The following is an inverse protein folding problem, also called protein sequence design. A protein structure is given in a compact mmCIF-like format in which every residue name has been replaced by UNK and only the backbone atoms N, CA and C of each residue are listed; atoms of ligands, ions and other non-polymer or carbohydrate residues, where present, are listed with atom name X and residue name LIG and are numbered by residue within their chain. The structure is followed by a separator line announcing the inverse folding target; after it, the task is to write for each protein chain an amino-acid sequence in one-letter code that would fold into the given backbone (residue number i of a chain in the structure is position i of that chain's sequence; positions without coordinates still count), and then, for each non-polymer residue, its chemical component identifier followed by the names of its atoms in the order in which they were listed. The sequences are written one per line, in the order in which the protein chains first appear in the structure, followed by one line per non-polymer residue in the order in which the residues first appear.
data_IF_113394517332
#
_entry.id   IF_113394517332
#
_cell.length_a   1.000
_cell.length_b   1.000
_cell.length_c   1.000
_cell.angle_alpha   90.00
_cell.angle_beta   90.00
_cell.angle_gamma   90.00
#
_symmetry.space_group_name_H-M   'P 1'
#
loop_
_entity.id
_entity.type
_entity.pdbx_description
1 polymer ?
2 polymer ?
3 non-polymer ?
4 non-polymer ?
5 non-polymer ?
6 non-polymer ?
7 water ?
#
# COMPACT_ATOMS: atom_id res chain seq x y z
N UNK A 1 7.21 -12.64 20.19
CA UNK A 1 6.25 -13.24 19.22
C UNK A 1 6.57 -14.70 18.95
N UNK A 2 5.67 -15.38 18.24
CA UNK A 2 5.84 -16.79 17.91
C UNK A 2 7.04 -17.04 17.00
N UNK A 3 7.59 -16.00 16.37
CA UNK A 3 8.81 -16.12 15.56
C UNK A 3 10.07 -15.75 16.35
N UNK A 4 9.95 -15.47 17.65
CA UNK A 4 11.09 -14.98 18.41
C UNK A 4 12.25 -15.96 18.48
N UNK A 5 11.99 -17.24 18.36
CA UNK A 5 13.05 -18.22 18.46
C UNK A 5 13.70 -18.57 17.12
N UNK A 6 13.20 -18.05 16.01
CA UNK A 6 13.76 -18.36 14.71
C UNK A 6 14.77 -17.30 14.29
N UNK A 7 15.87 -17.74 13.72
CA UNK A 7 16.89 -16.81 13.21
C UNK A 7 16.31 -15.86 12.18
N UNK A 8 16.81 -14.64 12.18
CA UNK A 8 16.40 -13.66 11.19
C UNK A 8 16.61 -14.20 9.78
N UNK A 9 17.77 -14.78 9.48
CA UNK A 9 18.01 -15.24 8.11
C UNK A 9 17.05 -16.35 7.73
N UNK A 10 16.71 -17.23 8.68
CA UNK A 10 15.78 -18.31 8.39
C UNK A 10 14.37 -17.79 8.13
N UNK A 11 13.96 -16.73 8.85
CA UNK A 11 12.67 -16.10 8.60
C UNK A 11 12.62 -15.53 7.19
N UNK A 12 13.68 -14.84 6.78
CA UNK A 12 13.73 -14.30 5.42
C UNK A 12 13.66 -15.42 4.39
N UNK A 13 14.46 -16.47 4.59
CA UNK A 13 14.44 -17.60 3.67
C UNK A 13 13.04 -18.20 3.57
N UNK A 14 12.39 -18.38 4.72
CA UNK A 14 11.06 -18.96 4.70
C UNK A 14 10.02 -18.01 4.12
N UNK A 15 10.19 -16.70 4.29
CA UNK A 15 9.29 -15.78 3.60
C UNK A 15 9.37 -15.96 2.09
N UNK A 16 10.59 -16.16 1.57
CA UNK A 16 10.75 -16.36 0.13
C UNK A 16 10.12 -17.68 -0.31
N UNK A 17 10.27 -18.73 0.50
CA UNK A 17 9.60 -20.01 0.20
C UNK A 17 8.08 -19.85 0.24
N UNK A 18 7.57 -19.15 1.24
CA UNK A 18 6.14 -18.93 1.35
C UNK A 18 5.61 -18.18 0.14
N UNK A 19 6.35 -17.19 -0.34
CA UNK A 19 5.96 -16.50 -1.56
C UNK A 19 5.83 -17.47 -2.73
N UNK A 20 6.82 -18.34 -2.92
CA UNK A 20 6.78 -19.31 -4.02
C UNK A 20 5.60 -20.25 -3.88
N UNK A 21 5.23 -20.59 -2.65
CA UNK A 21 4.09 -21.45 -2.39
C UNK A 21 2.76 -20.72 -2.34
N UNK A 22 2.77 -19.41 -2.58
CA UNK A 22 1.55 -18.60 -2.49
C UNK A 22 0.89 -18.69 -1.11
N UNK A 23 1.71 -18.76 -0.06
CA UNK A 23 1.26 -18.84 1.32
C UNK A 23 1.52 -17.48 1.95
N UNK A 24 0.66 -16.53 1.62
CA UNK A 24 0.98 -15.14 1.95
C UNK A 24 0.77 -14.81 3.42
N UNK A 25 -0.16 -15.48 4.09
CA UNK A 25 -0.27 -15.29 5.53
C UNK A 25 1.00 -15.73 6.23
N UNK A 26 1.54 -16.90 5.85
CA UNK A 26 2.82 -17.33 6.40
C UNK A 26 3.91 -16.33 6.05
N UNK A 27 3.93 -15.87 4.81
CA UNK A 27 4.97 -14.95 4.37
C UNK A 27 4.95 -13.69 5.24
N UNK A 28 3.76 -13.18 5.52
CA UNK A 28 3.63 -11.99 6.35
C UNK A 28 4.08 -12.26 7.78
N UNK A 29 3.70 -13.42 8.34
CA UNK A 29 4.14 -13.74 9.70
C UNK A 29 5.65 -13.86 9.79
N UNK A 30 6.29 -14.45 8.79
CA UNK A 30 7.74 -14.56 8.79
C UNK A 30 8.36 -13.17 8.71
N UNK A 31 7.84 -12.31 7.83
CA UNK A 31 8.42 -10.98 7.72
C UNK A 31 8.16 -10.13 8.96
N UNK A 32 7.00 -10.28 9.59
CA UNK A 32 6.80 -9.60 10.87
C UNK A 32 7.83 -10.06 11.88
N UNK A 33 8.10 -11.36 11.93
CA UNK A 33 9.13 -11.84 12.83
C UNK A 33 10.48 -11.23 12.51
N UNK A 34 10.79 -11.10 11.22
CA UNK A 34 12.07 -10.53 10.83
C UNK A 34 12.16 -9.07 11.26
N UNK A 35 11.10 -8.29 11.05
CA UNK A 35 11.10 -6.90 11.50
C UNK A 35 11.34 -6.84 13.00
N UNK A 36 10.68 -7.71 13.76
CA UNK A 36 10.76 -7.64 15.21
C UNK A 36 12.15 -8.03 15.74
N UNK A 37 13.04 -8.52 14.91
CA UNK A 37 14.43 -8.67 15.34
C UNK A 37 15.08 -7.33 15.61
N UNK A 38 14.53 -6.23 15.10
CA UNK A 38 15.01 -4.90 15.43
C UNK A 38 16.04 -4.31 14.51
N UNK A 39 16.55 -5.08 13.56
CA UNK A 39 17.47 -4.53 12.57
C UNK A 39 16.69 -3.88 11.45
N UNK A 40 17.30 -2.89 10.80
CA UNK A 40 16.73 -2.31 9.59
C UNK A 40 16.59 -3.39 8.51
N UNK A 41 15.71 -3.13 7.54
CA UNK A 41 15.47 -4.05 6.42
C UNK A 41 16.19 -3.57 5.17
N UNK A 42 16.77 -4.51 4.42
CA UNK A 42 17.32 -4.20 3.10
C UNK A 42 16.21 -3.93 2.10
N UNK A 43 16.55 -3.47 0.90
CA UNK A 43 15.55 -3.21 -0.13
C UNK A 43 14.74 -4.49 -0.43
N UNK A 44 15.41 -5.62 -0.61
CA UNK A 44 14.71 -6.86 -0.91
C UNK A 44 13.78 -7.25 0.24
N UNK A 45 14.26 -7.08 1.48
CA UNK A 45 13.44 -7.44 2.63
C UNK A 45 12.22 -6.52 2.76
N UNK A 46 12.37 -5.23 2.48
CA UNK A 46 11.22 -4.33 2.51
C UNK A 46 10.19 -4.77 1.49
N UNK A 47 10.65 -5.17 0.31
CA UNK A 47 9.72 -5.62 -0.71
C UNK A 47 9.02 -6.92 -0.29
N UNK A 48 9.73 -7.84 0.36
CA UNK A 48 9.07 -9.04 0.87
C UNK A 48 7.99 -8.69 1.88
N UNK A 49 8.29 -7.77 2.79
CA UNK A 49 7.30 -7.33 3.78
C UNK A 49 6.07 -6.78 3.08
N UNK A 50 6.28 -5.86 2.14
CA UNK A 50 5.16 -5.22 1.47
C UNK A 50 4.36 -6.21 0.65
N UNK A 51 5.02 -7.07 -0.13
CA UNK A 51 4.30 -8.03 -0.96
C UNK A 51 3.45 -8.94 -0.08
N UNK A 52 4.00 -9.39 1.04
CA UNK A 52 3.27 -10.31 1.91
C UNK A 52 1.98 -9.68 2.40
N UNK A 53 2.10 -8.52 3.02
CA UNK A 53 0.92 -7.90 3.60
C UNK A 53 -0.02 -7.40 2.51
N UNK A 54 0.49 -7.00 1.35
CA UNK A 54 -0.39 -6.54 0.28
C UNK A 54 -1.29 -7.68 -0.18
N UNK A 55 -0.74 -8.88 -0.26
CA UNK A 55 -1.55 -10.03 -0.66
C UNK A 55 -2.56 -10.39 0.42
N UNK A 56 -2.15 -10.37 1.69
CA UNK A 56 -3.11 -10.68 2.76
C UNK A 56 -4.24 -9.66 2.76
N UNK A 57 -3.92 -8.37 2.82
CA UNK A 57 -4.98 -7.37 2.90
C UNK A 57 -5.78 -7.34 1.63
N UNK A 58 -5.18 -7.70 0.50
CA UNK A 58 -5.93 -7.72 -0.75
C UNK A 58 -7.04 -8.73 -0.75
N UNK A 59 -6.80 -9.91 -0.21
CA UNK A 59 -7.87 -10.87 -0.07
C UNK A 59 -8.97 -10.36 0.83
N UNK A 60 -8.60 -9.68 1.91
CA UNK A 60 -9.59 -9.16 2.83
C UNK A 60 -10.41 -8.06 2.19
N UNK A 61 -9.75 -7.18 1.43
CA UNK A 61 -10.47 -6.08 0.79
C UNK A 61 -11.47 -6.61 -0.22
N UNK A 62 -11.05 -7.59 -1.02
CA UNK A 62 -11.95 -8.15 -2.01
C UNK A 62 -13.14 -8.82 -1.34
N UNK A 63 -12.89 -9.56 -0.26
CA UNK A 63 -14.00 -10.20 0.46
C UNK A 63 -14.92 -9.16 1.07
N UNK A 64 -14.35 -8.13 1.69
CA UNK A 64 -15.14 -7.05 2.29
C UNK A 64 -16.04 -6.40 1.26
N UNK A 65 -15.54 -6.15 0.05
CA UNK A 65 -16.37 -5.48 -0.94
C UNK A 65 -17.53 -6.37 -1.38
N UNK A 66 -17.28 -7.67 -1.52
CA UNK A 66 -18.37 -8.60 -1.86
C UNK A 66 -19.45 -8.52 -0.80
N UNK A 67 -19.05 -8.59 0.47
CA UNK A 67 -20.02 -8.63 1.56
C UNK A 67 -20.73 -7.29 1.70
N UNK A 68 -19.99 -6.20 1.55
CA UNK A 68 -20.60 -4.87 1.64
C UNK A 68 -21.65 -4.70 0.54
N UNK A 69 -21.38 -5.20 -0.66
CA UNK A 69 -22.34 -5.08 -1.74
C UNK A 69 -23.61 -5.86 -1.44
N UNK A 70 -23.46 -7.08 -0.93
CA UNK A 70 -24.62 -7.88 -0.53
C UNK A 70 -25.40 -7.17 0.55
N UNK A 71 -24.70 -6.61 1.54
CA UNK A 71 -25.35 -5.91 2.64
C UNK A 71 -26.13 -4.71 2.13
N UNK A 72 -25.54 -3.95 1.21
CA UNK A 72 -26.21 -2.76 0.70
C UNK A 72 -27.47 -3.15 -0.06
N UNK A 73 -27.41 -4.23 -0.83
CA UNK A 73 -28.59 -4.71 -1.54
C UNK A 73 -29.68 -5.13 -0.55
N UNK A 74 -29.29 -5.85 0.50
CA UNK A 74 -30.26 -6.28 1.52
C UNK A 74 -30.91 -5.10 2.23
N UNK A 75 -30.42 -3.88 2.05
CA UNK A 75 -30.95 -2.72 2.74
C UNK A 75 -31.70 -1.76 1.80
N UNK A 76 -31.93 -2.15 0.55
CA UNK A 76 -32.67 -1.31 -0.38
C UNK A 76 -34.17 -1.48 -0.18
N UNK A 82 -33.58 -10.49 6.19
CA UNK A 82 -32.81 -11.74 6.17
C UNK A 82 -31.98 -11.91 7.44
N UNK A 83 -32.17 -11.00 8.40
CA UNK A 83 -31.52 -11.14 9.69
C UNK A 83 -30.17 -10.45 9.75
N UNK A 84 -29.48 -10.62 10.88
CA UNK A 84 -28.23 -9.90 11.13
C UNK A 84 -26.99 -10.52 10.49
N UNK A 85 -27.11 -11.64 9.79
CA UNK A 85 -25.94 -12.45 9.45
C UNK A 85 -25.04 -11.75 8.44
N UNK A 86 -25.59 -11.06 7.46
CA UNK A 86 -24.75 -10.38 6.47
C UNK A 86 -23.91 -9.31 7.15
N UNK A 87 -24.55 -8.48 7.97
CA UNK A 87 -23.83 -7.45 8.70
C UNK A 87 -22.80 -8.06 9.63
N UNK A 88 -23.17 -9.12 10.36
CA UNK A 88 -22.22 -9.74 11.28
C UNK A 88 -21.00 -10.22 10.54
N UNK A 89 -21.19 -10.86 9.39
CA UNK A 89 -20.05 -11.45 8.71
C UNK A 89 -19.21 -10.38 8.02
N UNK A 90 -19.86 -9.36 7.44
CA UNK A 90 -19.10 -8.22 6.93
C UNK A 90 -18.27 -7.61 8.04
N UNK A 91 -18.86 -7.46 9.23
CA UNK A 91 -18.13 -6.92 10.38
C UNK A 91 -16.96 -7.82 10.76
N UNK A 92 -17.14 -9.13 10.69
CA UNK A 92 -16.05 -10.04 11.04
C UNK A 92 -14.87 -9.83 10.10
N UNK A 93 -15.13 -9.81 8.80
CA UNK A 93 -14.06 -9.61 7.82
C UNK A 93 -13.45 -8.22 8.01
N UNK A 94 -14.30 -7.21 8.24
CA UNK A 94 -13.81 -5.86 8.42
C UNK A 94 -12.86 -5.78 9.61
N UNK A 95 -13.20 -6.44 10.71
CA UNK A 95 -12.38 -6.39 11.91
C UNK A 95 -11.04 -7.08 11.67
N UNK A 96 -11.03 -8.17 10.92
CA UNK A 96 -9.76 -8.82 10.62
C UNK A 96 -8.92 -7.94 9.72
N UNK A 97 -9.54 -7.29 8.74
CA UNK A 97 -8.83 -6.38 7.84
C UNK A 97 -8.22 -5.23 8.65
N UNK A 98 -9.00 -4.65 9.54
CA UNK A 98 -8.48 -3.60 10.37
C UNK A 98 -7.34 -4.10 11.23
N UNK A 99 -7.41 -5.35 11.68
CA UNK A 99 -6.33 -5.90 12.48
C UNK A 99 -5.04 -6.01 11.71
N UNK A 100 -5.12 -6.45 10.44
CA UNK A 100 -3.93 -6.51 9.60
C UNK A 100 -3.37 -5.11 9.38
N UNK A 101 -4.23 -4.14 9.08
CA UNK A 101 -3.72 -2.80 8.89
C UNK A 101 -3.05 -2.28 10.15
N UNK A 102 -3.66 -2.51 11.32
CA UNK A 102 -3.07 -2.07 12.58
C UNK A 102 -1.73 -2.75 12.83
N UNK A 103 -1.62 -4.03 12.45
CA UNK A 103 -0.35 -4.72 12.62
C UNK A 103 0.74 -4.07 11.77
N UNK A 104 0.45 -3.81 10.49
CA UNK A 104 1.43 -3.19 9.62
C UNK A 104 1.80 -1.83 10.15
N UNK A 105 0.80 -1.02 10.50
CA UNK A 105 1.08 0.31 11.01
C UNK A 105 1.92 0.22 12.28
N UNK A 106 1.67 -0.80 13.10
CA UNK A 106 2.46 -0.97 14.31
C UNK A 106 3.91 -1.25 14.02
N UNK A 107 4.18 -2.08 13.02
CA UNK A 107 5.57 -2.33 12.62
C UNK A 107 6.23 -1.07 12.11
N UNK A 108 5.50 -0.27 11.33
CA UNK A 108 6.08 0.96 10.81
C UNK A 108 6.39 1.92 11.96
N UNK A 109 5.51 1.99 12.95
CA UNK A 109 5.70 2.92 14.06
C UNK A 109 6.69 2.39 15.09
N UNK A 110 6.97 1.10 15.10
CA UNK A 110 7.82 0.48 16.12
C UNK A 110 8.71 -0.59 15.47
N UNK A 111 9.79 -0.19 14.79
CA UNK A 111 10.32 1.17 14.74
C UNK A 111 10.89 1.47 13.36
N UNK A 112 10.23 0.94 12.33
CA UNK A 112 10.83 0.99 10.99
C UNK A 112 11.02 2.43 10.51
N UNK A 113 9.98 3.26 10.62
CA UNK A 113 10.07 4.63 10.10
C UNK A 113 11.16 5.42 10.81
N UNK A 114 11.17 5.40 12.15
CA UNK A 114 12.10 6.27 12.85
C UNK A 114 13.55 5.89 12.60
N UNK A 115 13.85 4.66 12.22
CA UNK A 115 15.22 4.28 11.93
C UNK A 115 15.57 4.43 10.45
N UNK A 116 14.59 4.82 9.61
CA UNK A 116 14.78 4.91 8.16
C UNK A 116 15.24 6.33 7.79
N UNK A 117 16.50 6.44 7.40
CA UNK A 117 17.10 7.72 7.06
C UNK A 117 17.36 7.91 5.58
N UNK A 118 17.63 6.84 4.85
CA UNK A 118 17.80 7.00 3.42
C UNK A 118 16.45 7.22 2.76
N UNK A 119 16.44 7.98 1.66
CA UNK A 119 15.18 8.25 0.98
C UNK A 119 14.48 6.97 0.55
N UNK A 120 15.23 5.99 0.04
CA UNK A 120 14.60 4.79 -0.49
C UNK A 120 13.86 4.03 0.58
N UNK A 121 14.38 4.02 1.81
CA UNK A 121 13.69 3.30 2.87
C UNK A 121 12.58 4.16 3.46
N UNK A 122 12.88 5.43 3.75
CA UNK A 122 11.90 6.28 4.41
C UNK A 122 10.66 6.50 3.54
N UNK A 123 10.86 6.80 2.26
CA UNK A 123 9.72 6.98 1.36
C UNK A 123 8.91 5.68 1.25
N UNK A 124 9.60 4.55 1.13
CA UNK A 124 8.92 3.27 1.06
C UNK A 124 8.00 3.07 2.25
N UNK A 125 8.51 3.32 3.46
CA UNK A 125 7.72 3.07 4.67
C UNK A 125 6.59 4.08 4.83
N UNK A 126 6.85 5.35 4.52
CA UNK A 126 5.79 6.35 4.62
C UNK A 126 4.70 6.08 3.59
N UNK A 127 5.08 5.63 2.41
CA UNK A 127 4.07 5.21 1.44
C UNK A 127 3.23 4.08 2.00
N UNK A 128 3.88 3.06 2.61
CA UNK A 128 3.12 1.97 3.21
C UNK A 128 2.16 2.49 4.27
N UNK A 129 2.62 3.43 5.09
CA UNK A 129 1.77 4.02 6.12
C UNK A 129 0.54 4.64 5.49
N UNK A 130 0.74 5.43 4.43
CA UNK A 130 -0.39 5.99 3.72
C UNK A 130 -1.31 4.92 3.18
N UNK A 131 -0.75 3.86 2.59
CA UNK A 131 -1.55 2.80 2.01
C UNK A 131 -2.43 2.12 3.06
N UNK A 132 -1.86 1.78 4.23
CA UNK A 132 -2.64 1.02 5.19
C UNK A 132 -3.67 1.91 5.89
N UNK A 133 -3.37 3.20 6.09
CA UNK A 133 -4.44 4.11 6.50
C UNK A 133 -5.51 4.24 5.43
N UNK A 134 -5.12 4.22 4.15
CA UNK A 134 -6.10 4.24 3.08
C UNK A 134 -7.00 3.01 3.12
N UNK A 135 -6.43 1.83 3.35
CA UNK A 135 -7.28 0.64 3.44
C UNK A 135 -8.22 0.72 4.65
N UNK A 136 -7.77 1.28 5.77
CA UNK A 136 -8.67 1.56 6.88
C UNK A 136 -9.76 2.53 6.45
N UNK A 137 -9.41 3.57 5.68
CA UNK A 137 -10.40 4.56 5.26
C UNK A 137 -11.45 3.93 4.36
N UNK A 138 -11.10 2.92 3.56
CA UNK A 138 -12.06 2.32 2.66
C UNK A 138 -13.23 1.72 3.42
N UNK A 139 -13.01 1.28 4.67
CA UNK A 139 -14.06 0.63 5.46
C UNK A 139 -14.58 1.52 6.58
N UNK A 140 -14.06 2.72 6.73
CA UNK A 140 -14.38 3.56 7.87
C UNK A 140 -15.70 4.28 7.62
N UNK A 141 -16.50 4.38 8.68
CA UNK A 141 -17.81 5.06 8.62
C UNK A 141 -18.09 5.95 9.81
N UNK A 142 -17.36 5.82 10.91
CA UNK A 142 -17.70 6.49 12.16
C UNK A 142 -17.03 7.84 12.32
N UNK A 143 -16.92 8.27 13.57
CA UNK A 143 -16.43 9.59 13.90
C UNK A 143 -14.92 9.73 13.73
N UNK A 144 -14.22 8.65 13.37
CA UNK A 144 -12.79 8.70 13.16
C UNK A 144 -12.40 8.68 11.69
N UNK A 145 -13.37 8.55 10.78
CA UNK A 145 -13.08 8.46 9.36
C UNK A 145 -12.28 9.66 8.86
N UNK A 146 -12.66 10.87 9.27
CA UNK A 146 -11.88 12.04 8.87
C UNK A 146 -10.46 11.97 9.38
N UNK A 147 -10.26 11.50 10.62
CA UNK A 147 -8.91 11.44 11.15
C UNK A 147 -8.10 10.34 10.44
N UNK A 148 -8.73 9.23 10.07
CA UNK A 148 -8.02 8.18 9.33
C UNK A 148 -7.58 8.71 7.98
N UNK A 149 -8.48 9.43 7.29
CA UNK A 149 -8.14 10.03 6.01
C UNK A 149 -6.99 11.01 6.15
N UNK A 150 -6.99 11.82 7.20
CA UNK A 150 -5.92 12.78 7.34
C UNK A 150 -4.60 12.10 7.71
N UNK A 151 -4.65 10.96 8.40
CA UNK A 151 -3.44 10.22 8.66
C UNK A 151 -2.85 9.67 7.38
N UNK A 152 -3.71 9.14 6.49
CA UNK A 152 -3.21 8.70 5.19
C UNK A 152 -2.61 9.85 4.43
N UNK A 153 -3.34 10.97 4.37
CA UNK A 153 -2.85 12.15 3.64
C UNK A 153 -1.50 12.60 4.17
N UNK A 154 -1.35 12.65 5.50
CA UNK A 154 -0.13 13.17 6.09
C UNK A 154 1.07 12.30 5.74
N UNK A 155 0.89 10.98 5.81
CA UNK A 155 1.97 10.07 5.50
C UNK A 155 2.35 10.18 4.03
N UNK A 156 1.36 10.17 3.15
CA UNK A 156 1.66 10.31 1.73
C UNK A 156 2.34 11.62 1.43
N UNK A 157 1.92 12.70 2.11
CA UNK A 157 2.50 14.02 1.83
C UNK A 157 3.96 14.06 2.27
N UNK A 158 4.28 13.50 3.44
CA UNK A 158 5.67 13.49 3.85
C UNK A 158 6.51 12.67 2.88
N UNK A 159 5.98 11.53 2.44
CA UNK A 159 6.71 10.71 1.48
C UNK A 159 6.92 11.47 0.18
N UNK A 160 5.89 12.19 -0.29
CA UNK A 160 6.00 12.96 -1.52
C UNK A 160 7.07 14.03 -1.39
N UNK A 161 7.07 14.74 -0.27
CA UNK A 161 8.02 15.83 -0.11
C UNK A 161 9.45 15.29 -0.17
N UNK A 162 9.71 14.17 0.52
CA UNK A 162 11.06 13.59 0.47
C UNK A 162 11.37 13.12 -0.94
N UNK A 163 10.40 12.45 -1.59
CA UNK A 163 10.68 11.85 -2.89
C UNK A 163 11.03 12.92 -3.93
N UNK A 164 10.37 14.07 -3.87
CA UNK A 164 10.63 15.11 -4.85
C UNK A 164 11.98 15.77 -4.61
N UNK A 165 12.46 15.80 -3.36
CA UNK A 165 13.76 16.38 -3.06
C UNK A 165 14.89 15.41 -3.35
N UNK A 166 14.68 14.10 -3.13
CA UNK A 166 15.78 13.16 -3.03
C UNK A 166 15.83 12.10 -4.11
N UNK A 167 14.81 11.97 -4.95
CA UNK A 167 14.75 10.92 -5.96
C UNK A 167 14.48 11.51 -7.33
N UNK A 168 15.00 10.90 -8.38
CA UNK A 168 14.64 11.34 -9.73
C UNK A 168 13.20 11.02 -10.03
N UNK A 169 12.60 11.74 -10.99
CA UNK A 169 11.18 11.54 -11.27
C UNK A 169 10.83 10.19 -11.84
N UNK A 170 11.80 9.40 -12.29
CA UNK A 170 11.54 8.04 -12.76
C UNK A 170 11.70 6.99 -11.66
N UNK A 171 12.16 7.37 -10.48
CA UNK A 171 12.40 6.38 -9.44
C UNK A 171 11.12 5.55 -9.21
N UNK A 172 11.18 4.22 -9.29
CA UNK A 172 9.94 3.44 -9.17
C UNK A 172 9.23 3.61 -7.85
N UNK A 173 9.95 3.84 -6.75
CA UNK A 173 9.30 4.07 -5.47
C UNK A 173 8.51 5.37 -5.54
N UNK A 174 9.15 6.43 -6.05
CA UNK A 174 8.49 7.71 -6.21
C UNK A 174 7.25 7.57 -7.10
N UNK A 175 7.37 6.81 -8.20
CA UNK A 175 6.25 6.64 -9.11
C UNK A 175 5.10 5.91 -8.45
N UNK A 176 5.38 4.83 -7.72
CA UNK A 176 4.30 4.08 -7.10
C UNK A 176 3.64 4.85 -5.98
N UNK A 177 4.41 5.68 -5.28
CA UNK A 177 3.84 6.58 -4.29
C UNK A 177 2.87 7.56 -4.93
N UNK A 178 3.30 8.21 -6.02
CA UNK A 178 2.43 9.17 -6.67
C UNK A 178 1.17 8.49 -7.21
N UNK A 179 1.33 7.31 -7.79
CA UNK A 179 0.18 6.54 -8.24
C UNK A 179 -0.82 6.35 -7.11
N UNK A 180 -0.33 5.85 -5.96
CA UNK A 180 -1.24 5.55 -4.87
C UNK A 180 -1.85 6.81 -4.26
N UNK A 181 -1.05 7.88 -4.14
CA UNK A 181 -1.57 9.12 -3.58
C UNK A 181 -2.62 9.69 -4.52
N UNK A 182 -2.44 9.53 -5.83
CA UNK A 182 -3.45 10.01 -6.77
C UNK A 182 -4.76 9.24 -6.59
N UNK A 183 -4.69 7.93 -6.36
CA UNK A 183 -5.90 7.16 -6.10
C UNK A 183 -6.54 7.58 -4.78
N UNK A 184 -5.72 7.81 -3.75
CA UNK A 184 -6.22 8.39 -2.50
C UNK A 184 -7.03 9.64 -2.80
N UNK A 185 -6.45 10.56 -3.60
CA UNK A 185 -7.16 11.80 -3.91
C UNK A 185 -8.48 11.50 -4.58
N UNK A 186 -8.47 10.60 -5.56
CA UNK A 186 -9.64 10.44 -6.42
C UNK A 186 -10.82 9.94 -5.61
N UNK A 187 -10.62 8.90 -4.81
CA UNK A 187 -11.76 8.23 -4.23
C UNK A 187 -11.80 8.18 -2.72
N UNK A 188 -10.75 8.60 -2.01
CA UNK A 188 -10.82 8.71 -0.55
C UNK A 188 -11.07 10.15 -0.14
N UNK A 189 -10.31 11.08 -0.71
CA UNK A 189 -10.45 12.50 -0.42
C UNK A 189 -11.49 13.18 -1.29
N UNK A 190 -12.10 12.49 -2.24
CA UNK A 190 -13.10 13.09 -3.13
C UNK A 190 -12.53 14.31 -3.85
N UNK A 191 -11.28 14.21 -4.30
CA UNK A 191 -10.58 15.26 -5.03
C UNK A 191 -10.14 14.73 -6.38
N UNK A 192 -11.09 14.42 -7.28
CA UNK A 192 -10.68 13.87 -8.58
C UNK A 192 -9.77 14.80 -9.37
N UNK A 193 -9.94 16.12 -9.28
CA UNK A 193 -9.07 17.00 -10.04
C UNK A 193 -7.65 16.92 -9.54
N UNK A 194 -7.45 16.84 -8.22
CA UNK A 194 -6.11 16.69 -7.68
C UNK A 194 -5.49 15.38 -8.13
N UNK A 195 -6.30 14.33 -8.16
CA UNK A 195 -5.79 13.03 -8.60
C UNK A 195 -5.31 13.07 -10.04
N UNK A 196 -6.10 13.69 -10.93
CA UNK A 196 -5.77 13.77 -12.33
C UNK A 196 -4.51 14.63 -12.51
N UNK A 197 -4.45 15.75 -11.82
CA UNK A 197 -3.28 16.62 -11.95
C UNK A 197 -2.01 15.91 -11.48
N UNK A 198 -2.09 15.24 -10.33
CA UNK A 198 -0.91 14.52 -9.84
C UNK A 198 -0.48 13.43 -10.81
N UNK A 199 -1.44 12.66 -11.33
CA UNK A 199 -1.08 11.58 -12.22
C UNK A 199 -0.44 12.11 -13.51
N UNK A 200 -1.01 13.18 -14.07
CA UNK A 200 -0.47 13.76 -15.30
C UNK A 200 0.92 14.32 -15.09
N UNK A 201 1.09 15.14 -14.06
CA UNK A 201 2.40 15.73 -13.80
C UNK A 201 3.44 14.66 -13.56
N UNK A 202 3.08 13.64 -12.77
CA UNK A 202 4.02 12.56 -12.48
C UNK A 202 4.42 11.86 -13.77
N UNK A 203 3.43 11.52 -14.60
CA UNK A 203 3.72 10.82 -15.85
C UNK A 203 4.64 11.66 -16.74
N UNK A 204 4.31 12.94 -16.91
CA UNK A 204 5.07 13.78 -17.83
C UNK A 204 6.49 14.02 -17.33
N UNK A 205 6.68 14.18 -16.02
CA UNK A 205 8.03 14.41 -15.51
C UNK A 205 8.87 13.14 -15.60
N UNK A 206 8.24 11.99 -15.43
CA UNK A 206 8.97 10.74 -15.64
C UNK A 206 9.35 10.57 -17.11
N UNK A 207 8.41 10.82 -18.02
CA UNK A 207 8.69 10.70 -19.43
C UNK A 207 9.95 11.46 -19.81
N UNK A 208 10.10 12.68 -19.29
CA UNK A 208 11.20 13.53 -19.65
C UNK A 208 12.52 13.09 -19.05
N UNK A 209 12.52 12.12 -18.13
CA UNK A 209 13.73 11.64 -17.47
C UNK A 209 14.10 10.23 -17.93
N UNK A 210 13.25 9.58 -18.76
CA UNK A 210 13.55 8.22 -19.21
C UNK A 210 14.87 8.13 -19.95
N UNK A 211 15.28 9.21 -20.63
CA UNK A 211 16.50 9.18 -21.44
C UNK A 211 17.74 8.90 -20.62
N UNK A 212 17.68 9.13 -19.30
CA UNK A 212 18.84 8.92 -18.44
C UNK A 212 19.03 7.48 -18.01
N UNK A 213 18.07 6.60 -18.30
CA UNK A 213 18.00 5.27 -17.71
C UNK A 213 18.58 4.20 -18.60
N UNK A 214 19.11 3.17 -17.97
CA UNK A 214 19.43 1.92 -18.64
C UNK A 214 18.17 1.22 -19.11
N UNK A 215 18.36 0.20 -19.95
CA UNK A 215 17.24 -0.57 -20.46
C UNK A 215 16.43 -1.19 -19.31
N UNK A 216 17.11 -1.72 -18.29
CA UNK A 216 16.40 -2.37 -17.20
C UNK A 216 15.62 -1.38 -16.35
N UNK A 217 16.23 -0.24 -16.01
CA UNK A 217 15.52 0.78 -15.24
C UNK A 217 14.37 1.37 -16.03
N UNK A 218 14.56 1.52 -17.34
CA UNK A 218 13.49 1.98 -18.23
C UNK A 218 12.28 1.07 -18.11
N UNK A 219 12.50 -0.25 -18.13
CA UNK A 219 11.39 -1.17 -17.98
C UNK A 219 10.68 -0.99 -16.64
N UNK A 220 11.45 -0.84 -15.56
CA UNK A 220 10.84 -0.70 -14.23
C UNK A 220 9.97 0.56 -14.19
N UNK A 221 10.49 1.67 -14.70
CA UNK A 221 9.77 2.93 -14.60
C UNK A 221 8.55 2.95 -15.51
N UNK A 222 8.70 2.46 -16.74
CA UNK A 222 7.55 2.53 -17.65
C UNK A 222 6.43 1.62 -17.21
N UNK A 223 6.73 0.53 -16.49
CA UNK A 223 5.66 -0.31 -15.98
C UNK A 223 4.72 0.49 -15.08
N UNK A 224 5.29 1.29 -14.18
CA UNK A 224 4.42 2.06 -13.27
C UNK A 224 3.80 3.24 -14.00
N UNK A 225 4.53 3.84 -14.94
CA UNK A 225 3.94 4.91 -15.74
C UNK A 225 2.68 4.44 -16.44
N UNK A 226 2.67 3.19 -16.90
CA UNK A 226 1.48 2.68 -17.57
C UNK A 226 0.30 2.59 -16.62
N UNK A 227 0.55 2.31 -15.33
CA UNK A 227 -0.55 2.32 -14.35
C UNK A 227 -1.13 3.72 -14.18
N UNK A 228 -0.27 4.75 -14.15
CA UNK A 228 -0.76 6.12 -14.14
C UNK A 228 -1.65 6.39 -15.35
N UNK A 229 -1.18 5.96 -16.53
CA UNK A 229 -1.94 6.16 -17.76
C UNK A 229 -3.27 5.41 -17.72
N UNK A 230 -3.24 4.19 -17.19
CA UNK A 230 -4.48 3.42 -17.09
C UNK A 230 -5.52 4.18 -16.29
N UNK A 231 -5.10 4.75 -15.16
CA UNK A 231 -6.04 5.50 -14.33
C UNK A 231 -6.50 6.77 -15.05
N UNK A 232 -5.58 7.50 -15.68
CA UNK A 232 -5.98 8.70 -16.38
C UNK A 232 -6.99 8.40 -17.47
N UNK A 233 -6.84 7.27 -18.15
CA UNK A 233 -7.79 6.89 -19.19
C UNK A 233 -9.18 6.67 -18.62
N UNK A 234 -9.27 6.07 -17.44
CA UNK A 234 -10.58 5.90 -16.82
C UNK A 234 -11.13 7.20 -16.26
N UNK A 235 -10.26 8.13 -15.86
CA UNK A 235 -10.69 9.35 -15.17
C UNK A 235 -10.96 10.51 -16.10
N UNK A 236 -10.53 10.44 -17.36
CA UNK A 236 -10.69 11.55 -18.29
C UNK A 236 -11.27 11.10 -19.62
N UNK B 1 -17.13 -3.11 -7.05
CA UNK B 1 -16.62 -1.75 -7.23
C UNK B 1 -15.50 -1.72 -8.26
N UNK B 2 -15.48 -0.67 -9.08
CA UNK B 2 -14.34 -0.45 -9.97
C UNK B 2 -13.14 0.01 -9.15
N UNK B 3 -12.07 -0.79 -9.18
CA UNK B 3 -10.84 -0.47 -8.46
C UNK B 3 -9.82 0.08 -9.43
N UNK B 4 -9.22 1.21 -9.07
CA UNK B 4 -8.19 1.82 -9.88
C UNK B 4 -6.84 1.17 -9.61
N UNK B 5 -5.90 1.39 -10.51
CA UNK B 5 -4.58 0.82 -10.37
C UNK B 5 -3.81 1.44 -9.22
N UNK B 6 -3.29 0.60 -8.34
CA UNK B 6 -2.33 1.03 -7.34
C UNK B 6 -1.12 0.11 -7.41
N UNK B 7 -0.07 0.48 -6.70
CA UNK B 7 1.21 -0.16 -6.81
C UNK B 7 1.17 -1.59 -6.30
N UNK B 8 1.96 -2.45 -6.92
CA UNK B 8 2.20 -3.75 -6.35
C UNK B 8 1.14 -4.76 -6.68
N UNK B 9 1.18 -5.90 -5.98
CA UNK B 9 0.28 -7.01 -6.32
C UNK B 9 -1.17 -6.57 -6.32
N UNK B 10 -1.86 -6.89 -7.43
CA UNK B 10 -3.30 -6.65 -7.56
C UNK B 10 -4.02 -7.84 -6.95
N UNK B 11 -3.96 -7.90 -5.62
CA UNK B 11 -4.36 -9.06 -4.83
C UNK B 11 -5.80 -9.00 -4.36
N UNK B 12 -6.53 -7.94 -4.74
CA UNK B 12 -7.94 -7.85 -4.41
C UNK B 12 -8.71 -7.83 -5.73
X LIG C 1 -16.76 -2.24 12.20
X LIG D 1 20.66 -14.68 15.26
X LIG E 1 -19.73 -13.86 11.64
X LIG F 1 -30.75 -7.59 11.27
X LIG F 1 -31.71 -8.27 12.03
X LIG F 1 -30.16 -6.47 12.15
X LIG F 1 -30.08 -6.85 13.48
X LIG F 1 -28.76 -6.16 11.58
X LIG F 1 -28.83 -6.06 10.19
X LIG F 1 -30.73 -5.68 12.13
X LIG F 1 -29.45 -6.41 13.85
X LIG F 1 -28.15 -6.85 11.89
X LIG F 1 -28.43 -5.34 11.98
X LIG F 1 -28.07 -5.79 9.93
X LIG G 1 9.71 -10.20 -4.29
X LIG G 1 10.58 -9.00 -4.65
X LIG G 1 11.95 -8.88 -4.51
X LIG G 1 12.50 -7.67 -4.91
X LIG G 1 13.87 -7.44 -4.84
X LIG G 1 14.39 -6.21 -4.46
X LIG G 1 15.78 -6.05 -4.41
X LIG G 1 8.31 -10.22 -4.69
X LIG G 1 10.19 -11.19 -3.68
X LIG G 1 11.82 -5.44 -5.96
X LIG G 1 16.62 -7.09 -4.75
X LIG G 1 16.09 -8.31 -5.13
X LIG G 1 14.72 -8.48 -5.18
X LIG G 1 11.56 -6.78 -5.44
X LIG G 1 10.01 -7.53 -5.36
X LIG G 1 12.47 -9.56 -4.14
X LIG G 1 13.83 -5.51 -4.24
X LIG G 1 16.13 -5.24 -4.16
X LIG G 1 7.98 -9.53 -5.12
X LIG G 1 7.80 -10.88 -4.49
X LIG G 1 12.03 -4.81 -5.42
X LIG G 1 11.77 -5.30 -6.80
X LIG G 1 17.55 -6.97 -4.72
X LIG G 1 16.66 -9.01 -5.37
X LIG G 1 14.37 -9.30 -5.44
X LIG G 1 11.03 -11.18 -3.44
#
# INVERSE_FOLDING_TARGET
GAMGSMERASLIQKAKLAEQAERYEDMAAFMKGAVEKGEELSCEERNLLSVAYKNVVGGQRAAWRVLSSIEQKSNEEGSEEKGPEVREYREKVETELQGVCDTVLGLLDSHLIKEAGDAESRVFYLKMKGDYYRYLAEVATGDDKKRIIDSARSAYQEAMDISKKEMPPTNPIRLGLALNFSVFHYEIANSPEEAISLAKTTFDEAMADLHTLSEDSYKDSTLIMQLLRDNLTLWTADNAGEEGGEAPQEPQS
KLMFKTEGPDSD
MG MG
MG MG
CL CL
GOL C1 O1 C2 O2 C3 O3 H2 HO2 H31 H32 HO3
K48 C1 C2 C3 C4 C5 C6 C7 N1 N2 N3 C8 C9 C10 C11 S1 H1 H2 H3 H4 H6 H8 H7 H9 H10 H11 H082
#
